data_IF_996658152911
#
_entry.id   IF_996658152911
#
_cell.length_a   1.000
_cell.length_b   1.000
_cell.length_c   1.000
_cell.angle_alpha   90.00
_cell.angle_beta   90.00
_cell.angle_gamma   90.00
#
_symmetry.space_group_name_H-M   'P 1'
#
loop_
_entity.id
_entity.type
_entity.pdbx_description
1 polymer ?
#
# COMPACT_ATOMS: atom_id res chain seq x y z
N UNK A 1 -6.62 11.22 5.67
CA UNK A 1 -5.94 12.08 4.73
C UNK A 1 -4.48 12.03 5.15
N UNK A 2 -4.35 12.60 6.45
CA UNK A 2 -2.68 13.28 6.80
C UNK A 2 -2.23 11.43 6.84
N UNK A 3 -2.17 10.42 7.50
CA UNK A 3 -2.01 9.10 7.55
C UNK A 3 -2.15 8.48 6.60
N UNK A 4 -2.79 8.60 5.31
CA UNK A 4 -2.32 7.89 4.01
C UNK A 4 -1.49 8.75 3.23
N UNK A 5 -1.37 9.92 3.29
CA UNK A 5 -0.42 10.30 2.31
C UNK A 5 0.72 10.62 2.68
N UNK A 6 0.53 11.79 3.90
CA UNK A 6 2.08 11.96 4.42
C UNK A 6 2.96 11.02 5.56
N UNK A 7 2.23 9.69 5.72
CA UNK A 7 2.88 8.86 6.77
C UNK A 7 3.53 8.04 5.65
N UNK A 8 2.91 7.79 4.23
CA UNK A 8 2.99 6.56 3.52
C UNK A 8 4.66 6.56 2.21
N UNK A 9 5.93 7.60 2.73
CA UNK A 9 6.39 7.80 1.69
C UNK A 9 6.97 6.55 1.23
N UNK A 10 7.19 5.10 1.15
CA UNK A 10 7.64 4.75 0.44
C UNK A 10 6.26 4.06 -1.20
N UNK A 11 7.02 3.93 -2.22
CA UNK A 11 5.93 3.45 -3.09
C UNK A 11 5.43 1.84 -2.71
N UNK A 12 5.77 1.09 -1.88
CA UNK A 12 5.62 0.03 -1.02
C UNK A 12 4.19 0.28 -0.07
N UNK A 13 3.66 1.21 0.75
CA UNK A 13 3.15 1.90 1.73
C UNK A 13 2.25 2.24 0.47
N UNK A 14 2.23 2.91 0.04
CA UNK A 14 1.24 4.22 -1.02
C UNK A 14 1.04 3.33 -2.32
N UNK A 15 1.94 2.94 -2.68
CA UNK A 15 1.25 2.43 -4.49
C UNK A 15 0.70 0.68 -3.90
N UNK A 16 1.27 0.27 -3.03
CA UNK A 16 0.32 -1.25 -2.52
C UNK A 16 1.75 -2.02 -3.38
N UNK A 17 1.41 -3.31 -3.14
CA UNK A 17 2.81 -4.40 -3.38
C UNK A 17 2.83 -4.47 -4.83
N UNK A 18 4.09 -5.42 -4.97
CA UNK A 18 4.40 -5.38 -6.65
C UNK A 18 2.87 -6.90 -7.13
N UNK A 19 2.58 -6.24 -8.29
CA UNK A 19 1.96 -7.86 -9.05
C UNK A 19 2.39 -8.00 -10.14
N UNK A 20 2.88 -8.97 -10.80
CA UNK A 20 3.50 -9.60 -11.69
C UNK A 20 2.37 -10.89 -12.66
N UNK A 21 3.22 -10.94 -13.67
CA UNK A 21 2.52 -11.91 -14.21
C UNK A 21 2.41 -13.18 -13.92
N UNK A 22 1.74 -13.92 -13.56
CA UNK A 22 1.17 -15.48 -13.06
C UNK A 22 1.61 -15.29 -11.30
N UNK A 23 1.43 -14.25 -10.90
CA UNK A 23 1.66 -13.50 -9.10
C UNK A 23 -0.06 -14.38 -9.32
N UNK A 24 -0.30 -14.71 -7.79
CA UNK A 24 -1.85 -14.66 -6.93
C UNK A 24 -2.32 -13.64 -7.09
N UNK A 25 -3.55 -13.55 -7.37
CA UNK A 25 -4.48 -12.28 -6.93
C UNK A 25 -3.92 -11.51 -5.23
N UNK A 26 -4.77 -10.18 -5.51
CA UNK A 26 -4.46 -9.33 -4.41
C UNK A 26 -3.09 -9.30 -3.40
N UNK A 27 -1.68 -9.11 -3.81
CA UNK A 27 -0.79 -9.05 -2.86
C UNK A 27 -0.27 -8.09 -2.20
N UNK A 28 -1.76 -7.04 -1.98
CA UNK A 28 -1.60 -6.09 -0.84
C UNK A 28 -1.74 -4.74 -1.47
N UNK A 29 -2.98 -4.32 -0.93
CA UNK A 29 -3.34 -2.69 -0.88
C UNK A 29 -2.74 -1.64 -0.86
N UNK A 30 -1.98 -0.19 -1.37
CA UNK A 30 -1.56 0.69 -1.18
C UNK A 30 -3.03 1.29 -0.20
N UNK A 31 -2.02 2.45 0.29
CA UNK A 31 -2.75 2.93 1.73
C UNK A 31 -4.11 3.85 0.98
N UNK A 32 -3.76 4.47 -0.19
CA UNK A 32 -5.13 5.22 -0.76
C UNK A 32 -6.21 4.37 -1.33
N UNK A 33 -5.82 3.47 -2.10
CA UNK A 33 -6.66 2.20 -2.11
C UNK A 33 -7.11 1.92 -0.83
N UNK A 34 -6.57 1.19 -0.03
CA UNK A 34 -7.58 0.88 1.59
C UNK A 34 -8.18 1.92 1.96
N UNK A 35 -7.62 3.28 2.36
CA UNK A 35 -8.51 4.17 2.57
C UNK A 35 -7.79 5.19 2.01
N UNK A 36 -8.62 6.32 1.64
CA UNK A 36 -10.15 6.45 1.64
C UNK A 36 -11.02 5.72 0.67
N UNK A 37 -10.11 5.50 -0.66
CA UNK A 37 -11.01 5.01 -1.68
C UNK A 37 -11.71 3.67 -1.38
N UNK A 38 -11.57 2.73 -1.06
CA UNK A 38 -12.67 1.32 -0.54
C UNK A 38 -13.19 2.07 0.76
N UNK A 39 -13.16 3.08 1.37
CA UNK A 39 -14.34 3.21 2.07
C UNK A 39 -15.72 4.43 1.13
N UNK A 40 -14.91 5.22 -0.02
CA UNK A 40 -15.47 6.20 -0.73
C UNK A 40 -16.54 5.07 -1.26
N UNK A 41 -15.83 4.09 -2.01
CA UNK A 41 -17.06 3.16 -2.63
C UNK A 41 -17.61 2.40 -1.78
N UNK A 42 -17.86 2.20 -0.24
CA UNK A 42 -18.44 1.31 0.17
C UNK A 42 -19.49 2.32 1.14
N UNK A 43 -19.36 3.70 1.15
CA UNK A 43 -19.91 4.58 1.60
C UNK A 43 -21.40 5.33 0.37
N UNK A 44 -20.93 5.55 -0.41
CA UNK A 44 -21.41 6.01 -2.20
C UNK A 44 -22.34 4.73 -2.42
N UNK A 45 -22.24 3.69 -2.49
CA UNK A 45 -23.12 2.27 -2.65
C UNK A 45 -24.71 2.44 -2.08
N UNK A 46 -25.56 1.69 -3.08
CA UNK A 46 -26.44 1.65 -2.14
C UNK A 46 -26.66 0.57 -1.40
N UNK A 47 -27.24 0.82 0.15
CA UNK A 47 -26.89 -0.89 0.93
C UNK A 47 -28.13 -1.28 0.79
N UNK A 48 -29.54 -0.71 0.18
CA UNK A 48 -30.56 -1.85 0.27
C UNK A 48 -30.56 -2.69 -1.38
N UNK A 49 -29.92 -1.91 -2.31
CA UNK A 49 -29.56 -3.24 -3.16
C UNK A 49 -28.74 -4.60 -3.09
N UNK A 50 -28.64 -5.72 -3.74
CA UNK A 50 -28.29 -6.62 -3.31
C UNK A 50 -27.01 -7.10 -3.10
N UNK A 51 -25.85 -5.98 -3.87
CA UNK A 51 -24.39 -6.11 -3.42
C UNK A 51 -23.96 -5.02 -2.95
N UNK A 52 -24.87 -4.25 -3.00
CA UNK A 52 -23.86 -2.81 -2.85
C UNK A 52 -24.10 -1.70 -3.97
N UNK A 53 -24.72 -1.86 -5.16
CA UNK A 53 -24.50 -1.17 -6.52
C UNK A 53 -24.84 0.06 -6.31
N UNK A 54 -24.31 0.71 -7.07
CA UNK A 54 -23.71 0.77 -8.01
C UNK A 54 -21.90 0.94 -7.82
N UNK A 55 -21.60 1.94 -6.62
CA UNK A 55 -20.88 2.19 -6.53
C UNK A 55 -19.60 1.59 -5.38
N UNK A 56 -20.74 0.39 -4.30
CA UNK A 56 -20.20 -0.13 -3.18
C UNK A 56 -19.53 -1.71 -3.99
N UNK A 57 -20.00 -2.15 -5.34
CA UNK A 57 -18.85 -3.29 -5.81
C UNK A 57 -18.33 -2.97 -6.92
N UNK A 58 -17.55 -3.20 -7.55
CA UNK A 58 -16.51 -2.98 -8.37
C UNK A 58 -17.23 -3.48 -9.90
N UNK A 59 -17.94 -4.25 -9.96
CA UNK A 59 -18.30 -4.69 -11.05
C UNK A 59 -19.29 -3.90 -11.83
N UNK A 60 -20.36 -2.87 -10.33
CA UNK A 60 -21.33 -2.08 -10.97
C UNK A 60 -20.69 -0.51 -10.65
N UNK A 61 -19.53 -0.36 -10.13
CA UNK A 61 -19.28 1.14 -9.54
C UNK A 61 -18.74 2.02 -10.76
N UNK A 62 -18.60 1.95 -12.31
CA UNK A 62 -18.30 2.46 -13.04
C UNK A 62 -19.67 3.15 -14.03
N UNK A 63 -20.62 2.38 -13.38
CA UNK A 63 -22.41 2.77 -13.57
C UNK A 63 -22.50 4.15 -13.06
N UNK A 64 -22.11 4.90 -11.93
CA UNK A 64 -22.40 5.67 -11.32
C UNK A 64 -21.27 7.00 -11.69
N UNK A 65 -21.49 7.71 -12.52
CA UNK A 65 -20.77 8.78 -13.34
C UNK A 65 -20.06 9.82 -11.62
N UNK A 66 -20.42 9.12 -10.17
CA UNK A 66 -19.37 9.93 -9.38
C UNK A 66 -18.12 8.96 -9.36
N UNK A 67 -18.26 8.13 -9.79
CA UNK A 67 -17.28 6.54 -10.09
C UNK A 67 -15.86 7.69 -10.20
N UNK A 68 -15.86 8.46 -11.61
CA UNK A 68 -14.98 9.05 -12.47
C UNK A 68 -14.31 10.47 -11.73
N UNK A 69 -15.18 10.94 -10.64
CA UNK A 69 -15.17 12.35 -9.99
C UNK A 69 -14.49 11.72 -8.86
N UNK A 70 -14.56 10.42 -8.08
CA UNK A 70 -13.68 9.81 -7.01
C UNK A 70 -12.34 9.18 -7.17
N UNK A 71 -12.28 8.78 -8.30
CA UNK A 71 -10.97 8.21 -9.31
C UNK A 71 -10.33 9.81 -9.88
N UNK A 72 -10.49 10.84 -10.32
CA UNK A 72 -10.39 11.84 -10.34
C UNK A 72 -9.40 12.45 -9.36
N UNK A 73 -9.99 12.00 -8.13
CA UNK A 73 -9.42 13.18 -6.98
C UNK A 73 -8.59 11.92 -6.57
N UNK A 74 -8.34 10.53 -6.83
CA UNK A 74 -7.62 9.54 -6.33
C UNK A 74 -5.71 9.62 -7.27
N UNK A 75 -6.63 10.24 -8.52
CA UNK A 75 -5.66 10.47 -9.13
C UNK A 75 -4.27 11.66 -8.80
N UNK A 76 -5.25 13.02 -8.43
CA UNK A 76 -4.65 13.85 -8.17
C UNK A 76 -4.10 13.71 -6.46
N UNK A 77 -4.11 12.52 -5.82
CA UNK A 77 -3.87 12.34 -4.37
C UNK A 77 -2.15 11.71 -4.91
N UNK A 78 -2.37 11.08 -5.87
CA UNK A 78 -0.88 10.46 -6.45
C UNK A 78 -0.06 11.34 -7.04
N UNK A 79 -0.73 12.59 -7.90
CA UNK A 79 0.20 14.08 -8.31
C UNK A 79 1.23 14.31 -6.99
N UNK A 80 -0.16 14.39 -6.18
CA UNK A 80 0.46 15.54 -4.66
C UNK A 80 1.54 14.33 -4.25
N UNK A 81 1.51 13.71 -4.09
CA UNK A 81 2.25 12.45 -3.67
C UNK A 81 3.49 12.69 -3.76
N UNK A 82 3.82 12.38 -5.04
CA UNK A 82 4.90 12.47 -6.19
C UNK A 82 5.78 14.15 -5.99
N UNK A 83 5.08 14.82 -6.23
CA UNK A 83 5.45 16.00 -5.39
C UNK A 83 6.09 16.76 -4.52
N UNK A 84 5.51 15.77 -3.18
CA UNK A 84 5.76 16.20 -2.14
C UNK A 84 6.26 15.35 -1.18
N UNK A 85 6.11 13.79 -1.01
CA UNK A 85 6.31 13.05 -0.42
C UNK A 85 6.88 11.96 -0.43
N UNK A 86 6.36 11.20 -1.85
CA UNK A 86 7.35 9.73 -2.32
C UNK A 86 7.73 10.00 -3.52
N UNK A 87 8.19 8.54 -3.89
CA UNK A 87 9.05 8.18 -4.97
C UNK A 87 8.22 7.10 -5.63
N UNK A 88 7.59 7.25 -7.25
CA UNK A 88 7.24 5.94 -7.65
C UNK A 88 8.16 4.45 -7.18
N UNK A 89 7.18 3.42 -7.97
CA UNK A 89 8.45 2.54 -8.28
C UNK A 89 9.42 3.17 -9.52
N UNK A 90 10.78 1.84 -9.73
CA UNK A 90 11.70 2.20 -10.59
C UNK A 90 11.71 1.16 -11.37
N UNK A 91 10.93 -0.19 -10.73
CA UNK A 91 11.48 -1.40 -11.46
C UNK A 91 11.01 -1.76 -12.85
N UNK A 92 11.55 -2.35 -13.85
CA UNK A 92 11.12 -2.23 -15.07
C UNK A 92 9.60 -3.16 -15.34
N UNK A 93 9.47 -4.46 -14.09
CA UNK A 93 8.14 -4.80 -14.60
C UNK A 93 7.52 -3.66 -14.22
N UNK A 94 6.79 -2.99 -12.96
CA UNK A 94 6.67 -1.67 -12.85
C UNK A 94 5.73 -1.16 -14.37
N UNK A 95 6.88 -0.45 -14.22
CA UNK A 95 7.03 0.48 -15.49
C UNK A 95 6.40 0.38 -16.96
N UNK A 96 6.72 -1.24 -17.93
CA UNK A 96 6.41 -1.96 -18.63
C UNK A 96 5.40 -2.64 -18.60
N UNK A 97 4.46 -2.55 -17.39
CA UNK A 97 2.93 -3.32 -17.09
C UNK A 97 2.19 -2.38 -18.64
N UNK A 98 1.60 -3.08 -19.07
CA UNK A 98 0.97 -2.41 -19.89
C UNK A 98 -0.79 -2.90 -19.96
N UNK A 99 -1.88 -1.95 -20.42
CA UNK A 99 -2.75 -2.13 -20.62
C UNK A 99 -3.64 -2.10 -21.72
N UNK A 100 -5.05 -2.15 -21.90
CA UNK A 100 -5.56 -2.23 -22.96
C UNK A 100 -6.77 -1.12 -23.35
N UNK A 101 -6.38 0.29 -23.96
CA UNK A 101 -7.97 0.84 -23.65
C UNK A 101 -8.56 1.14 -25.12
N UNK A 102 -9.85 1.58 -25.34
CA UNK A 102 -10.49 2.20 -26.32
C UNK A 102 -10.33 3.79 -26.59
N UNK A 103 -9.95 4.34 -27.38
CA UNK A 103 -9.29 5.79 -27.28
C UNK A 103 -10.76 6.79 -27.82
N UNK A 104 -10.84 7.78 -28.01
CA UNK A 104 -12.29 8.70 -28.43
C UNK A 104 -12.73 8.28 -29.90
N UNK A 105 -11.66 7.71 -30.68
CA UNK A 105 -11.94 6.82 -31.96
C UNK A 105 -12.15 5.48 -32.10
N UNK A 106 -12.29 5.08 -31.49
CA UNK A 106 -12.59 3.99 -31.30
C UNK A 106 -11.52 2.61 -31.59
N UNK A 107 -10.39 2.98 -31.45
CA UNK A 107 -9.15 2.18 -31.60
C UNK A 107 -8.55 2.13 -30.15
N UNK A 108 -8.14 0.39 -30.52
CA UNK A 108 -7.75 -0.15 -29.69
C UNK A 108 -6.02 0.28 -29.36
N UNK A 109 -5.72 0.78 -28.29
CA UNK A 109 -4.53 1.35 -27.59
C UNK A 109 -3.72 0.86 -26.82
N UNK A 110 -2.59 0.49 -26.74
CA UNK A 110 -1.57 -0.12 -25.80
C UNK A 110 -1.02 1.14 -25.12
N UNK A 111 -1.54 1.06 -23.69
CA UNK A 111 -0.46 2.38 -22.42
C UNK A 111 0.45 1.31 -22.08
N UNK A 112 1.47 1.68 -21.50
CA UNK A 112 2.40 1.15 -20.08
C UNK A 112 2.10 2.48 -19.03
N UNK A 113 2.77 1.61 -17.56
CA UNK A 113 2.44 2.54 -16.82
C UNK A 113 3.68 3.74 -16.79
N UNK A 114 4.42 3.60 -17.75
CA UNK A 114 5.84 4.43 -17.79
C UNK A 114 5.27 5.59 -18.71
N UNK A 115 4.30 5.79 -19.65
CA UNK A 115 3.33 6.55 -20.49
C UNK A 115 2.63 7.88 -19.87
N UNK A 116 1.85 6.74 -18.19
CA UNK A 116 1.59 7.57 -17.58
C UNK A 116 1.99 8.95 -16.46
N UNK A 117 3.30 8.18 -16.09
CA UNK A 117 4.12 8.86 -15.19
C UNK A 117 3.70 10.63 -15.03
N UNK A 118 3.46 11.15 -16.16
CA UNK A 118 3.59 12.56 -16.77
C UNK A 118 2.60 13.23 -16.75
N UNK A 119 1.73 13.46 -15.83
CA UNK A 119 0.46 14.19 -15.88
C UNK A 119 0.28 15.35 -17.22
N UNK A 120 1.60 16.10 -17.11
CA UNK A 120 2.02 17.19 -17.87
C UNK A 120 1.90 16.46 -19.69
N UNK A 121 2.13 15.63 -19.74
CA UNK A 121 2.68 14.91 -21.20
C UNK A 121 1.29 14.16 -21.55
N UNK A 122 0.73 13.85 -20.68
CA UNK A 122 -1.24 13.30 -20.99
C UNK A 122 -1.64 14.65 -21.01
N UNK A 123 -1.19 15.88 -20.88
CA UNK A 123 -1.82 17.36 -21.35
C UNK A 123 -3.09 17.41 -20.47
N UNK A 124 -3.48 17.04 -18.78
CA UNK A 124 -3.65 17.64 -18.01
C UNK A 124 -3.37 18.24 -17.35
N UNK A 125 -3.99 18.65 -16.55
CA UNK A 125 -3.66 19.26 -14.91
C UNK A 125 -4.98 19.52 -14.26
N UNK A 126 -4.42 19.16 -12.65
CA UNK A 126 -5.21 19.57 -11.56
C UNK A 126 -5.52 21.06 -11.31
N UNK A 127 -6.63 21.88 -10.89
CA UNK A 127 -6.50 22.89 -10.46
C UNK A 127 -5.81 23.03 -8.98
N UNK A 128 -4.92 24.03 -9.00
CA UNK A 128 -4.68 24.42 -7.59
C UNK A 128 -5.80 25.08 -6.28
N UNK A 129 -5.36 24.06 -5.34
CA UNK A 129 -6.52 23.82 -4.33
C UNK A 129 -6.11 24.01 -2.44
N UNK A 130 -6.75 24.82 -1.72
CA UNK A 130 -5.63 24.47 -0.66
C UNK A 130 -5.80 23.15 -0.33
N UNK A 131 -4.70 22.27 0.86
CA UNK A 131 -4.42 20.78 1.03
C UNK A 131 -4.20 20.88 2.72
N UNK A 132 -5.80 21.03 2.87
CA UNK A 132 -5.69 21.12 4.61
C UNK A 132 -5.55 20.31 5.12
N UNK A 133 -5.33 18.74 5.09
CA UNK A 133 -4.77 17.89 5.72
C UNK A 133 -3.76 17.79 5.68
N UNK A 134 -2.58 18.93 5.45
CA UNK A 134 -1.15 18.37 5.03
C UNK A 134 -0.49 18.27 6.65
N UNK A 135 -1.11 19.11 7.27
CA UNK A 135 -0.93 19.77 8.87
C UNK A 135 -1.70 18.57 9.94
N UNK A 136 -2.33 17.77 9.59
CA UNK A 136 -3.58 17.40 10.32
C UNK A 136 -2.59 16.00 11.36
N UNK A 137 -1.75 16.10 11.92
CA UNK A 137 -1.14 14.91 12.37
C UNK A 137 -2.13 14.46 13.26
N UNK A 138 -2.25 13.63 13.68
CA UNK A 138 -3.13 12.41 14.74
C UNK A 138 -2.23 12.91 16.35
N UNK A 139 -3.49 13.28 16.92
CA UNK A 139 -2.67 13.27 18.49
C UNK A 139 -3.08 12.13 19.22
N UNK A 140 -2.05 11.55 20.39
CA UNK A 140 -2.68 10.85 21.29
C UNK A 140 -3.04 11.09 22.20
N UNK A 141 -4.24 10.04 22.51
CA UNK A 141 -5.02 10.03 23.83
C UNK A 141 -4.56 10.11 24.96
N UNK A 142 -3.29 9.60 25.40
CA UNK A 142 -2.23 9.13 26.29
C UNK A 142 -1.31 10.36 26.37
N UNK A 143 -0.95 10.62 27.83
CA UNK A 143 0.56 11.40 27.56
C UNK A 143 1.19 10.58 27.13
N UNK A 144 2.41 11.06 26.51
CA UNK A 144 3.92 10.77 25.58
C UNK A 144 4.67 9.83 26.76
N UNK A 145 4.81 8.60 26.24
CA UNK A 145 5.86 7.70 26.90
C UNK A 145 4.65 6.50 27.80
N UNK A 146 3.32 6.48 27.54
CA UNK A 146 2.60 5.98 28.22
C UNK A 146 2.77 4.45 27.75
N UNK A 147 3.15 3.87 28.10
CA UNK A 147 3.40 2.41 27.91
C UNK A 147 2.05 1.86 27.77
N UNK A 148 1.92 0.68 26.80
CA UNK A 148 0.77 -0.07 27.37
C UNK A 148 0.30 -0.79 28.53
N UNK A 149 -0.89 -0.31 28.93
CA UNK A 149 -1.16 -0.92 30.61
C UNK A 149 -1.00 -2.26 30.31
N UNK A 150 -0.71 -2.44 31.77
CA UNK A 150 -0.61 -4.07 32.04
C UNK A 150 -1.56 -4.76 32.05
N UNK A 151 -2.95 -3.92 32.25
CA UNK A 151 -4.51 -5.09 31.75
C UNK A 151 -4.24 -5.42 30.22
N UNK A 152 -4.23 -4.16 29.63
CA UNK A 152 -3.75 -4.73 28.15
C UNK A 152 -2.94 -5.65 27.74
N UNK A 153 -2.18 -5.42 28.45
CA UNK A 153 -0.66 -6.86 28.40
C UNK A 153 -0.83 -8.09 28.59
N UNK A 154 -1.91 -8.22 29.67
CA UNK A 154 -2.41 -9.61 30.44
C UNK A 154 -3.42 -10.17 29.77
N UNK A 155 -4.33 -9.25 28.97
CA UNK A 155 -5.49 -9.42 27.99
C UNK A 155 -4.98 -10.24 25.93
N UNK A 156 -3.50 -9.94 26.15
CA UNK A 156 -2.84 -10.26 24.86
C UNK A 156 -2.21 -11.31 24.98
N UNK A 157 -1.98 -12.17 23.45
CA UNK A 157 -1.23 -13.32 23.27
C UNK A 157 -0.19 -12.92 22.43
N UNK A 158 0.73 -13.43 22.86
CA UNK A 158 1.59 -13.40 21.57
C UNK A 158 1.78 -13.70 20.42
N UNK A 159 2.40 -12.77 19.53
CA UNK A 159 1.85 -13.35 18.14
C UNK A 159 1.79 -14.55 17.52
N UNK A 160 3.22 -15.47 17.60
CA UNK A 160 3.35 -16.59 17.43
C UNK A 160 2.52 -17.62 17.66
N UNK A 161 1.20 -17.46 19.03
CA UNK A 161 0.50 -18.50 19.24
C UNK A 161 -0.50 -17.76 19.35
N UNK A 162 -0.76 -16.88 18.12
CA UNK A 162 -1.95 -16.05 17.50
C UNK A 162 -2.70 -16.48 16.71
N UNK A 163 -2.17 -17.26 15.45
CA UNK A 163 -2.59 -17.56 14.43
C UNK A 163 -2.92 -18.88 13.71
N UNK A 164 -3.02 -19.74 13.11
CA UNK A 164 -4.24 -18.81 12.40
C UNK A 164 -5.83 -18.22 13.28
N UNK A 165 -6.26 -16.99 13.24
CA UNK A 165 -7.41 -17.18 14.06
C UNK A 165 -8.61 -15.92 13.05
N UNK A 166 -9.76 -16.36 13.67
CA UNK A 166 -10.93 -15.30 13.45
C UNK A 166 -10.72 -14.31 13.84
N UNK A 167 -11.79 -13.33 13.00
CA UNK A 167 -11.86 -12.11 13.40
C UNK A 167 -12.96 -11.78 13.77
N UNK A 168 -13.38 -13.00 14.05
CA UNK A 168 -15.38 -12.71 14.76
C UNK A 168 -15.18 -12.47 15.82
N UNK A 169 -16.42 -11.33 16.70
CA UNK A 169 -16.38 -11.29 18.19
C UNK A 169 -15.64 -11.28 19.26
N UNK A 170 -15.27 -10.06 19.03
CA UNK A 170 -14.14 -9.58 20.03
C UNK A 170 -13.17 -8.69 19.38
N UNK A 171 -12.21 -8.17 20.12
CA UNK A 171 -10.82 -7.76 20.27
C UNK A 171 -9.52 -8.63 20.40
N UNK A 172 -9.42 -8.50 19.43
CA UNK A 172 -7.87 -9.82 19.10
C UNK A 172 -6.68 -8.78 19.59
N UNK A 173 -6.55 -8.87 20.56
CA UNK A 173 -5.13 -8.52 21.23
C UNK A 173 -3.73 -9.24 21.12
N UNK A 174 -2.33 -8.54 20.82
CA UNK A 174 -1.33 -9.43 20.23
C UNK A 174 -0.49 -8.79 20.69
N UNK A 175 0.38 -9.39 21.28
CA UNK A 175 1.79 -8.80 21.59
C UNK A 175 2.85 -9.47 20.49
N UNK A 176 3.28 -8.29 19.83
CA UNK A 176 4.40 -8.13 19.04
C UNK A 176 5.44 -7.40 18.90
N UNK A 177 6.70 -8.28 18.58
CA UNK A 177 7.47 -7.89 18.88
C UNK A 177 8.21 -6.58 17.80
N UNK A 178 9.10 -6.14 18.13
CA UNK A 178 10.28 -4.99 17.46
C UNK A 178 11.07 -5.62 16.76
N UNK A 179 11.69 -5.36 15.60
CA UNK A 179 13.06 -5.39 15.27
C UNK A 179 13.99 -4.57 15.73
N UNK A 180 14.83 -5.36 16.51
CA UNK A 180 16.04 -4.79 16.96
C UNK A 180 17.00 -3.09 16.63
N UNK A 181 16.27 -3.02 15.45
CA UNK A 181 16.85 -1.95 15.04
C UNK A 181 16.05 -0.94 15.52
N UNK A 182 16.98 0.10 15.99
CA UNK A 182 16.54 1.72 15.88
C UNK A 182 16.01 2.08 17.07
N UNK A 183 16.67 2.18 18.02
CA UNK A 183 16.63 2.97 19.33
C UNK A 183 16.93 4.46 18.96
N UNK A 184 17.89 4.53 17.62
CA UNK A 184 18.20 5.85 17.44
C UNK A 184 18.54 5.78 16.19
N UNK A 185 17.34 6.26 15.04
CA UNK A 185 18.04 6.41 13.92
C UNK A 185 17.48 8.04 13.82
N UNK A 186 18.22 8.72 12.54
CA UNK A 186 18.05 9.46 12.14
C UNK A 186 16.23 10.07 11.34
N UNK A 187 16.28 11.14 11.21
CA UNK A 187 14.65 11.31 10.22
C UNK A 187 14.51 10.80 9.17
N UNK A 188 15.76 10.84 8.36
CA UNK A 188 16.30 10.57 6.87
C UNK A 188 16.06 8.65 6.83
N UNK A 189 16.91 8.01 7.96
CA UNK A 189 16.75 6.67 8.05
C UNK A 189 15.21 6.39 8.39
N UNK A 190 14.61 7.43 8.99
CA UNK A 190 12.95 7.10 9.48
C UNK A 190 12.10 6.74 8.10
N UNK A 191 12.48 8.04 7.32
CA UNK A 191 11.88 8.16 6.13
C UNK A 191 12.43 7.01 5.10
N UNK A 192 13.69 6.91 4.78
CA UNK A 192 13.56 5.77 3.55
C UNK A 192 13.19 4.49 4.24
N UNK A 193 13.15 3.94 5.25
CA UNK A 193 13.49 2.57 6.03
C UNK A 193 12.28 2.69 7.12
N UNK A 194 10.87 3.34 7.19
CA UNK A 194 9.93 2.78 7.90
C UNK A 194 9.96 1.86 8.43
N UNK A 195 9.66 2.25 9.58
CA UNK A 195 9.02 0.72 10.21
C UNK A 195 7.55 0.68 10.23
N UNK A 196 7.13 -0.84 10.09
CA UNK A 196 5.89 -1.03 9.10
C UNK A 196 5.60 -2.59 10.05
N UNK A 197 3.87 -1.98 10.65
CA UNK A 197 3.01 -3.17 10.94
C UNK A 197 1.91 -4.00 9.90
N UNK A 198 2.50 -5.36 9.80
CA UNK A 198 2.24 -6.14 8.46
C UNK A 198 1.24 -7.22 9.29
N UNK A 199 0.13 -7.25 8.48
CA UNK A 199 -0.88 -8.31 8.88
C UNK A 199 -0.99 -9.40 7.58
N UNK A 200 -0.16 -10.43 7.74
CA UNK A 200 -0.05 -11.27 6.58
C UNK A 200 -1.30 -11.99 7.03
N UNK A 201 -1.76 -13.04 5.58
CA UNK A 201 -2.41 -14.33 5.23
C UNK A 201 -3.97 -13.77 5.83
N UNK A 202 -4.74 -12.66 5.32
CA UNK A 202 -5.82 -12.16 5.67
C UNK A 202 -6.62 -12.59 4.60
N UNK A 203 -7.47 -13.98 5.19
CA UNK A 203 -8.33 -14.36 4.17
C UNK A 203 -9.80 -13.89 4.60
N UNK A 204 -10.81 -13.77 3.28
CA UNK A 204 -12.07 -13.34 3.44
C UNK A 204 -12.42 -13.84 2.14
N UNK A 205 -13.68 -13.57 2.04
CA UNK A 205 -14.34 -13.64 1.01
C UNK A 205 -14.83 -12.50 0.07
N UNK A 206 -14.03 -12.09 -1.09
CA UNK A 206 -14.40 -11.19 -1.90
C UNK A 206 -15.68 -10.10 -2.57
N UNK A 207 -16.34 -11.28 -1.70
CA UNK A 207 -17.92 -11.09 -2.51
C UNK A 207 -18.32 -10.34 -1.35
N UNK A 208 -17.91 -10.08 -0.21
CA UNK A 208 -18.45 -8.93 0.92
C UNK A 208 -17.52 -8.03 1.21
N UNK A 209 -18.13 -6.63 1.74
CA UNK A 209 -17.74 -5.77 2.01
C UNK A 209 -16.97 -6.10 4.02
N UNK A 210 -16.05 -5.71 4.20
CA UNK A 210 -15.49 -6.01 5.10
C UNK A 210 -14.41 -4.54 5.90
N UNK A 211 -14.32 -4.56 7.12
CA UNK A 211 -13.90 -3.45 7.60
C UNK A 211 -13.38 -4.29 8.84
N UNK A 212 -12.31 -3.47 9.48
CA UNK A 212 -11.54 -3.85 10.85
C UNK A 212 -10.57 -2.78 11.02
N UNK A 213 -10.63 -1.95 11.60
CA UNK A 213 -9.54 -0.84 12.78
C UNK A 213 -8.08 -1.82 13.02
N UNK A 214 -7.32 -1.08 13.26
CA UNK A 214 -5.70 -1.74 14.29
C UNK A 214 -5.06 -0.34 15.12
N UNK A 215 -5.29 -1.02 16.26
CA UNK A 215 -5.08 -0.17 17.40
C UNK A 215 -3.42 -0.25 17.50
N UNK A 216 -2.85 0.32 18.23
CA UNK A 216 -1.53 0.10 18.90
C UNK A 216 -1.25 0.83 20.08
N UNK A 217 -1.17 -0.31 21.14
CA UNK A 217 -1.04 -0.01 22.40
C UNK A 217 -2.36 0.67 22.74
N UNK A 218 -3.46 0.40 22.58
CA UNK A 218 -4.87 0.72 22.85
C UNK A 218 -5.80 -0.59 22.27
N UNK A 219 -7.20 -0.65 23.69
CA UNK A 219 -7.67 -1.49 23.03
C UNK A 219 -9.50 -0.63 23.22
N UNK A 220 -9.49 0.56 23.77
CA UNK A 220 -10.83 1.79 23.38
C UNK A 220 -11.14 1.32 21.86
N UNK A 221 -12.77 0.13 21.85
CA UNK A 221 -13.06 0.31 20.32
C UNK A 221 -13.48 1.94 20.13
N UNK A 222 -14.01 3.07 20.96
CA UNK A 222 -14.46 4.22 20.35
C UNK A 222 -12.73 5.45 20.01
N UNK A 223 -11.76 4.70 20.14
CA UNK A 223 -10.60 5.47 19.49
C UNK A 223 -10.97 5.54 18.32
N UNK A 224 -11.01 6.84 17.79
CA UNK A 224 -10.92 7.24 16.39
C UNK A 224 -9.98 7.86 15.59
N UNK A 225 -9.80 8.03 14.03
CA UNK A 225 -9.03 8.36 13.70
C UNK A 225 -7.95 9.40 13.78
N UNK A 226 -8.87 10.12 14.72
CA UNK A 226 -7.81 11.49 14.81
C UNK A 226 -6.38 10.91 15.49
N UNK A 227 -6.76 9.80 16.56
CA UNK A 227 -5.72 9.48 17.49
C UNK A 227 -4.51 8.78 16.84
N UNK A 228 -3.78 9.27 17.66
CA UNK A 228 -2.35 8.41 17.62
C UNK A 228 -2.28 6.85 17.54
N UNK A 229 -2.75 6.25 18.55
CA UNK A 229 -3.08 5.18 18.56
C UNK A 229 -3.70 4.47 17.38
N UNK A 230 -4.65 4.85 16.69
CA UNK A 230 -5.92 4.55 15.74
C UNK A 230 -4.12 4.61 14.45
N UNK A 231 -3.61 3.44 13.76
CA UNK A 231 -2.89 2.74 13.37
C UNK A 231 -3.09 2.60 12.13
N UNK A 232 -4.51 2.20 11.51
CA UNK A 232 -5.23 2.16 10.58
C UNK A 232 -6.12 1.38 10.24
N UNK A 233 -6.59 0.99 8.95
CA UNK A 233 -7.96 0.06 8.68
C UNK A 233 -7.85 -1.06 7.74
N UNK A 234 -8.03 -1.94 7.55
CA UNK A 234 -8.54 -2.86 6.50
C UNK A 234 -10.20 -2.61 6.34
N UNK A 235 -10.02 -2.74 4.92
CA UNK A 235 -11.27 -2.18 4.25
C UNK A 235 -11.06 -2.99 2.62
N UNK A 236 -12.28 -4.26 2.30
CA UNK A 236 -12.12 -4.61 1.27
C UNK A 236 -14.12 -3.88 0.75
N UNK A 237 -13.86 -3.82 -0.47
CA UNK A 237 -15.07 -3.71 -1.13
C UNK A 237 -15.54 -5.11 -2.11
N UNK A 238 -17.00 -5.07 -2.13
CA UNK A 238 -17.59 -6.27 -2.92
C UNK A 238 -17.21 -6.21 -4.52
N UNK A 239 -15.95 -7.75 -5.14
CA UNK A 239 -16.04 -7.29 -6.18
C UNK A 239 -16.96 -8.77 -7.21
N UNK A 240 -18.31 -9.40 -6.41
CA UNK A 240 -18.95 -9.81 -7.08
C UNK A 240 -19.46 -9.29 -8.04
N UNK A 241 -19.41 -10.18 -9.11
CA UNK A 241 -20.33 -9.92 -10.53
C UNK A 241 -21.68 -10.83 -10.39
N UNK A 242 -22.62 -10.10 -10.83
CA UNK A 242 -23.87 -10.98 -11.06
C UNK A 242 -23.93 -12.10 -11.73
N UNK A 243 -24.41 -13.43 -11.01
CA UNK A 243 -24.25 -14.67 -11.62
C UNK A 243 -23.44 -15.81 -11.11
N UNK A 244 -22.35 -14.74 -10.35
CA UNK A 244 -21.11 -16.26 -9.64
C UNK A 244 -21.85 -16.72 -8.59
N UNK A 245 -21.88 -17.33 -8.23
CA UNK A 245 -22.54 -18.53 -6.81
C UNK A 245 -21.29 -19.19 -6.58
N UNK A 246 -21.49 -19.20 -4.91
CA UNK A 246 -20.31 -19.61 -4.26
C UNK A 246 -19.66 -18.39 -3.17
N UNK A 247 -18.83 -18.36 -2.53
CA UNK A 247 -17.52 -17.86 -1.96
C UNK A 247 -16.43 -17.54 -2.85
N UNK A 248 -15.77 -16.29 -2.82
CA UNK A 248 -14.92 -16.00 -3.57
C UNK A 248 -13.86 -15.88 -2.33
N UNK A 249 -12.87 -16.65 -2.22
CA UNK A 249 -11.67 -16.81 -1.22
C UNK A 249 -10.84 -16.33 -1.98
N UNK A 250 -10.34 -15.06 -1.35
CA UNK A 250 -9.26 -13.88 -1.73
C UNK A 250 -8.10 -13.97 -0.18
N UNK A 251 -6.60 -14.22 -0.56
CA UNK A 251 -5.70 -13.89 0.14
C UNK A 251 -5.08 -12.77 0.43
N UNK A 252 -4.85 -11.88 0.88
CA UNK A 252 -4.08 -10.34 0.92
C UNK A 252 -3.09 -9.79 2.40
N UNK A 253 -2.64 -9.10 2.55
CA UNK A 253 -2.07 -8.31 3.21
C UNK A 253 -2.77 -7.01 3.83
N UNK A 254 -2.17 -6.49 4.70
CA UNK A 254 -2.23 -4.99 5.30
C UNK A 254 -0.81 -4.73 5.94
N UNK A 255 -0.46 -3.49 5.10
CA UNK A 255 0.88 -2.73 5.52
C UNK A 255 0.77 -1.53 6.42
N UNK A 256 0.66 -1.38 7.23
CA UNK A 256 0.44 0.68 7.95
C UNK A 256 2.33 0.31 8.36
N UNK A 257 2.57 2.21 8.36
CA UNK A 257 3.76 2.71 8.08
C UNK A 257 3.50 3.39 9.90
N UNK A 258 4.22 2.68 11.28
CA UNK A 258 4.27 2.98 12.03
C UNK A 258 5.12 3.85 12.72
N UNK A 259 6.05 4.66 11.89
CA UNK A 259 6.99 5.05 12.70
C UNK A 259 7.02 6.85 13.69
N UNK A 260 6.00 7.33 12.67
CA UNK A 260 5.52 8.65 13.74
C UNK A 260 4.35 8.46 14.46
N UNK A 261 3.65 7.24 14.20
CA UNK A 261 3.26 6.37 15.59
C UNK A 261 3.24 6.40 17.21
N UNK A 262 5.05 5.54 16.71
CA UNK A 262 5.55 5.41 17.55
C UNK A 262 6.23 6.61 18.49
N UNK A 263 7.01 7.51 17.25
CA UNK A 263 6.81 8.93 17.99
C UNK A 263 6.13 9.80 18.71
N UNK A 264 4.80 9.85 18.27
CA UNK A 264 3.73 10.60 18.80
C UNK A 264 3.32 9.43 20.29
N UNK A 265 3.42 8.34 20.72
CA UNK A 265 3.01 7.35 21.69
C UNK A 265 4.60 7.70 22.67
N UNK A 266 5.40 7.91 22.02
CA UNK A 266 6.72 8.20 23.12
C UNK A 266 7.20 6.73 23.52
N UNK A 267 7.35 5.93 22.46
CA UNK A 267 7.25 4.30 22.61
C UNK A 267 8.34 3.71 21.37
N UNK A 268 9.35 4.57 21.25
CA UNK A 268 10.24 4.12 20.08
C UNK A 268 11.11 3.28 21.07
N UNK A 269 11.49 3.27 22.21
CA UNK A 269 12.90 2.63 22.70
C UNK A 269 11.87 1.30 23.32
N UNK A 270 10.26 0.80 23.49
CA UNK A 270 10.10 -0.31 23.82
C UNK A 270 9.99 -1.34 23.12
N UNK A 271 10.43 -2.65 23.70
CA UNK A 271 10.68 -3.76 22.68
C UNK A 271 9.79 -4.54 22.14
N UNK A 272 8.66 -4.24 22.43
CA UNK A 272 7.02 -4.70 22.29
C UNK A 272 5.79 -3.96 21.76
N UNK A 273 5.24 -3.73 21.41
CA UNK A 273 3.77 -3.38 21.21
C UNK A 273 2.82 -4.61 21.31
N UNK A 274 1.47 -3.72 22.16
CA UNK A 274 0.19 -4.40 21.94
C UNK A 274 -0.63 -4.19 20.94
N UNK A 275 -0.59 -4.85 19.69
CA UNK A 275 -1.84 -4.54 18.56
C UNK A 275 -3.15 -4.81 19.08
N UNK A 276 -4.00 -3.97 18.63
CA UNK A 276 -5.17 -4.53 18.80
C UNK A 276 -6.01 -4.35 17.18
N UNK A 277 -7.28 -5.54 16.74
CA UNK A 277 -7.54 -5.96 16.11
C UNK A 277 -9.20 -5.53 16.22
N UNK A 278 -9.63 -4.48 15.93
CA UNK A 278 -11.04 -4.17 16.38
C UNK A 278 -12.32 -4.66 15.02
N UNK A 279 -12.87 -5.67 15.13
CA UNK A 279 -13.92 -6.03 13.90
C UNK A 279 -14.83 -4.66 14.03
N UNK A 280 -15.24 -4.20 12.46
CA UNK A 280 -16.45 -3.40 12.28
C UNK A 280 -17.63 -3.83 11.67
N UNK A 281 -16.47 -4.55 9.72
CA UNK A 281 -18.19 -5.12 9.44
C UNK A 281 -17.66 -5.68 8.48
N UNK A 282 -18.50 -6.66 8.44
CA UNK A 282 -18.19 -8.06 7.16
C UNK A 282 -17.33 -9.15 8.14
N UNK A 283 -16.77 -8.97 9.23
CA UNK A 283 -15.66 -9.98 9.65
C UNK A 283 -16.06 -11.18 9.87
N UNK A 284 -17.31 -11.37 10.41
CA UNK A 284 -17.99 -13.14 10.79
C UNK A 284 -16.95 -14.22 9.81
N UNK A 285 -16.56 -14.08 8.62
CA UNK A 285 -15.61 -15.10 7.98
C UNK A 285 -14.26 -14.51 7.59
N UNK A 286 -13.59 -13.49 8.23
CA UNK A 286 -12.39 -13.27 8.10
C UNK A 286 -11.56 -14.00 9.11
N UNK A 287 -10.23 -14.38 8.40
CA UNK A 287 -9.58 -15.14 9.20
C UNK A 287 -8.10 -14.24 8.66
N UNK A 288 -7.32 -14.18 10.02
CA UNK A 288 -5.92 -13.64 9.76
C UNK A 288 -4.86 -15.23 9.85
N UNK A 289 -4.52 -15.49 8.59
CA UNK A 289 -4.09 -16.71 8.40
C UNK A 289 -2.46 -17.13 8.81
N UNK A 290 -1.58 -16.07 8.84
CA UNK A 290 -0.30 -16.17 8.99
C UNK A 290 0.21 -15.10 10.13
N UNK A 291 0.99 -14.05 10.31
CA UNK A 291 1.11 -13.72 11.44
C UNK A 291 0.98 -11.66 11.39
N UNK A 292 0.95 -11.35 12.62
CA UNK A 292 1.16 -9.78 12.80
C UNK A 292 2.24 -9.29 13.01
N UNK A 293 3.22 -8.92 12.23
CA UNK A 293 4.37 -8.73 12.43
C UNK A 293 5.36 -7.28 12.42
N UNK A 294 5.88 -6.58 12.79
CA UNK A 294 6.98 -5.59 12.67
C UNK A 294 7.92 -5.64 11.73
N UNK A 295 8.43 -4.72 11.25
CA UNK A 295 9.29 -5.23 9.91
C UNK A 295 9.76 -3.65 9.46
N UNK A 296 10.25 -3.83 8.62
CA UNK A 296 11.06 -2.72 7.10
C UNK A 296 10.17 -3.33 5.88
N UNK A 297 10.26 -1.84 5.37
CA UNK A 297 9.33 -2.17 3.80
C UNK A 297 10.13 -3.29 3.43
N UNK A 298 11.24 -3.88 3.87
CA UNK A 298 11.74 -4.96 2.63
C UNK A 298 11.50 -6.34 3.33
N UNK A 299 10.81 -6.00 4.49
CA UNK A 299 10.35 -7.43 4.57
C UNK A 299 10.36 -7.72 6.32
N UNK A 300 9.64 -8.47 6.63
CA UNK A 300 9.85 -8.97 8.13
C UNK A 300 10.75 -9.71 8.44
N UNK A 301 11.89 -9.45 9.04
CA UNK A 301 13.11 -10.39 10.00
C UNK A 301 12.14 -11.71 10.25
N UNK A 302 12.25 -12.48 9.97
CA UNK A 302 12.06 -13.90 10.51
C UNK A 302 13.22 -13.84 11.54
N UNK A 303 12.68 -13.85 13.00
CA UNK A 303 13.57 -14.37 13.80
C UNK A 303 13.86 -15.73 13.39
N UNK A 304 15.07 -16.11 13.63
CA UNK A 304 15.45 -17.81 13.89
C UNK A 304 14.71 -18.01 15.01
N UNK A 305 14.00 -19.44 14.32
CA UNK A 305 13.53 -20.19 15.62
C UNK A 305 14.81 -21.23 15.59
N UNK A 306 15.27 -21.18 16.51
CA UNK A 306 16.61 -22.28 16.81
C UNK A 306 16.24 -23.65 16.96
N UNK A 307 16.98 -24.24 15.88
CA UNK A 307 17.12 -25.59 15.41
C UNK A 307 17.75 -26.25 16.31
N UNK A 308 17.15 -26.95 17.49
CA UNK A 308 17.76 -27.80 18.36
C UNK A 308 18.67 -28.88 17.66
N UNK A 309 20.14 -28.96 17.66
CA UNK A 309 20.93 -29.92 17.62
C UNK A 309 21.11 -30.96 17.92
N UNK A 310 19.95 -31.87 17.70
CA UNK A 310 20.29 -33.58 18.47
C UNK A 310 21.67 -33.93 17.96
N UNK A 311 22.38 -34.41 19.14
CA UNK A 311 23.61 -34.96 18.42
C UNK A 311 23.20 -36.72 18.06
N UNK A 312 23.17 -36.84 17.13
CA UNK A 312 23.33 -38.40 16.70
C UNK A 312 24.17 -39.41 15.98
N UNK A 313 25.08 -39.69 16.89
CA UNK A 313 26.29 -40.73 15.92
C UNK A 313 25.20 -41.82 14.92
N UNK A 314 26.20 -41.89 13.91
CA UNK A 314 26.08 -43.01 13.10
C UNK A 314 26.59 -42.93 11.63
N UNK A 315 27.62 -44.00 12.12
CA UNK A 315 29.18 -43.84 10.99
C UNK A 315 28.07 -44.38 9.33
N UNK A 316 28.99 -44.40 8.29
CA UNK A 316 29.41 -45.15 7.52
C UNK A 316 29.99 -44.27 6.31
N UNK A 317 31.38 -45.06 5.31
CA UNK A 317 32.31 -44.42 4.96
C UNK A 317 32.23 -43.93 3.36
N UNK A 318 33.57 -43.33 3.07
CA UNK A 318 34.76 -43.74 2.18
C UNK A 318 33.92 -42.99 0.67
N UNK A 319 35.07 -42.71 0.14
CA UNK A 319 35.82 -41.94 -0.91
C UNK A 319 34.82 -41.50 -2.87
N UNK A 320 35.58 -40.42 -2.32
CA UNK A 320 36.11 -40.23 -4.03
C UNK A 320 36.83 -39.07 -3.97
N UNK A 321 38.09 -39.10 -4.60
CA UNK A 321 39.46 -38.12 -4.12
C UNK A 321 39.38 -36.98 -5.79
N UNK A 322 39.23 -35.96 -6.23
CA UNK A 322 39.27 -35.40 -7.45
C UNK A 322 39.67 -34.10 -6.87
N UNK A 323 41.35 -33.74 -7.15
CA UNK A 323 41.69 -32.43 -6.79
C UNK A 323 41.52 -31.62 -8.20
N UNK A 324 41.89 -30.31 -7.98
CA UNK A 324 43.20 -29.50 -8.89
C UNK A 324 42.52 -28.23 -8.93
N UNK A 325 43.59 -27.69 -8.12
CA UNK A 325 43.87 -26.41 -7.45
C UNK A 325 43.55 -25.21 -8.90
N UNK A 326 42.53 -23.78 -8.58
CA UNK A 326 43.61 -23.36 -7.61
C UNK A 326 44.12 -21.76 -8.79
N UNK A 327 43.32 -20.65 -8.63
CA UNK A 327 44.05 -19.37 -8.81
C UNK A 327 42.88 -18.15 -9.18
N UNK A 328 42.65 -17.37 -8.19
CA UNK A 328 43.09 -15.88 -7.93
C UNK A 328 43.32 -15.13 -8.83
N UNK A 329 41.89 -13.94 -9.41
CA UNK A 329 43.02 -12.81 -9.45
C UNK A 329 42.08 -11.65 -8.95
N UNK A 330 41.75 -11.04 -7.70
CA UNK A 330 41.65 -9.70 -7.82
C UNK A 330 41.83 -8.58 -9.02
N UNK A 331 41.24 -7.98 -8.84
CA UNK A 331 41.39 -6.83 -9.63
C UNK A 331 40.17 -5.13 -8.70
N UNK A 332 40.85 -3.92 -8.16
CA UNK A 332 40.76 -2.80 -7.32
C UNK A 332 40.41 -2.17 -9.16
N UNK A 333 39.76 -0.99 -9.08
CA UNK A 333 39.69 -0.09 -10.00
C UNK A 333 39.39 1.53 -9.05
N UNK A 334 40.11 1.95 -9.16
CA UNK A 334 40.07 3.43 -8.33
C UNK A 334 39.04 4.24 -8.68
N UNK A 335 38.65 5.09 -8.09
CA UNK A 335 37.98 6.15 -8.67
C UNK A 335 38.97 7.51 -9.15
N UNK A 336 37.56 8.20 -9.85
CA UNK A 336 38.62 9.57 -10.51
C UNK A 336 37.51 10.63 -10.62
N UNK A 337 37.31 11.66 -10.20
CA UNK A 337 36.13 12.97 -9.78
C UNK A 337 36.05 13.83 -11.32
N UNK A 338 35.24 14.07 -11.90
CA UNK A 338 35.05 14.80 -12.96
C UNK A 338 34.07 15.95 -12.55
N UNK A 339 34.34 17.01 -12.91
CA UNK A 339 33.70 18.31 -12.47
C UNK A 339 32.01 19.14 -13.38
N UNK A 340 31.30 19.29 -12.76
CA UNK A 340 30.85 20.68 -12.72
C UNK A 340 30.90 20.82 -14.19
N UNK A 341 29.67 21.10 -15.54
CA UNK A 341 29.10 21.80 -15.84
C UNK A 341 27.53 21.59 -16.09
N UNK A 342 27.57 24.08 -15.75
CA UNK A 342 26.40 24.12 -15.33
C UNK A 342 26.25 24.79 -17.23
N UNK A 343 25.43 25.02 -18.07
CA UNK A 343 24.68 25.90 -19.27
C UNK A 343 23.29 25.53 -18.86
N UNK A 344 23.36 26.89 -18.83
CA UNK A 344 21.74 27.91 -19.31
C UNK A 344 21.60 28.42 -20.42
N UNK A 345 21.33 27.87 -21.50
CA UNK A 345 20.45 29.14 -22.44
C UNK A 345 18.96 28.75 -22.33
N UNK A 346 18.41 29.72 -22.07
CA UNK A 346 17.30 30.85 -23.11
C UNK A 346 17.23 31.43 -24.30
N UNK A 347 16.28 30.95 -24.92
CA UNK A 347 15.32 31.51 -25.65
C UNK A 347 15.78 31.72 -26.96
N UNK A 348 15.20 31.76 -27.96
CA UNK A 348 15.12 32.74 -29.26
C UNK A 348 13.58 32.27 -29.73
N UNK A 349 12.74 33.12 -29.60
CA UNK A 349 11.52 33.31 -30.74
C UNK A 349 11.68 33.27 -31.91
N UNK A 350 10.94 33.02 -32.87
CA UNK A 350 10.50 33.82 -33.94
C UNK A 350 9.08 33.10 -34.71
N UNK A 351 8.76 34.44 -34.53
CA UNK A 351 7.23 34.43 -35.51
C UNK A 351 7.81 34.36 -36.40
N UNK A 352 7.01 33.71 -37.56
CA UNK A 352 6.13 34.31 -39.06
C UNK A 352 4.51 33.74 -39.51
N UNK A 353 3.74 34.52 -39.17
CA UNK A 353 2.31 34.63 -40.12
C UNK A 353 2.40 34.57 -41.41
N UNK A 354 1.83 33.53 -42.09
CA UNK A 354 1.28 33.46 -43.46
C UNK A 354 0.23 32.64 -43.49
N UNK A 355 -0.61 33.39 -43.50
CA UNK A 355 -2.47 33.43 -43.31
C UNK A 355 -2.57 32.62 -45.65
N UNK A 356 -3.07 31.53 -46.16
CA UNK A 356 -3.87 31.60 -46.98
C UNK A 356 -5.60 30.76 -46.42
N UNK A 357 -6.45 30.94 -47.14
CA UNK A 357 -7.45 30.93 -47.71
C UNK A 357 -8.17 30.03 -48.54
N UNK A 358 -8.73 29.24 -48.53
CA UNK A 358 -9.53 28.61 -49.12
C UNK A 358 -10.45 27.38 -48.64
N UNK A 359 -11.94 27.66 -48.52
CA UNK A 359 -12.83 27.27 -48.38
C UNK A 359 -13.29 26.30 -49.44
N UNK A 360 -13.99 24.97 -49.14
CA UNK A 360 -14.92 24.47 -49.56
C UNK A 360 -16.01 23.73 -48.64
N UNK A 361 -17.32 24.12 -48.77
CA UNK A 361 -18.44 23.49 -48.43
C UNK A 361 -18.92 21.92 -49.46
N UNK A 362 -19.36 20.63 -48.57
CA UNK A 362 -20.38 20.35 -48.74
C UNK A 362 -20.68 19.29 -47.34
N UNK A 363 -21.73 18.95 -46.76
CA UNK A 363 -23.13 18.80 -46.78
C UNK A 363 -23.24 17.58 -45.77
N UNK A 364 -24.26 17.75 -45.48
CA UNK A 364 -24.82 16.57 -44.33
C UNK A 364 -24.92 15.09 -45.51
N UNK A 365 -24.45 13.83 -44.27
CA UNK A 365 -25.33 13.06 -44.70
C UNK A 365 -25.35 12.23 -43.04
N UNK A 366 -26.90 12.34 -42.31
CA UNK A 366 -27.09 11.61 -41.58
C UNK A 366 -27.35 9.84 -42.33
N UNK A 367 -26.94 8.32 -41.76
CA UNK A 367 -28.01 7.21 -41.71
C UNK A 367 -27.63 6.23 -40.88
N UNK A 368 -27.46 6.14 -39.67
CA UNK A 368 -27.81 4.84 -39.33
C UNK A 368 -28.24 3.64 -39.75
N UNK A 369 -28.07 2.36 -39.31
CA UNK A 369 -28.72 1.58 -38.49
C UNK A 369 -28.06 0.79 -37.63
#
# INVERSE_FOLDING_TARGET
MYRQVVLNRTAKLFLGMPYRARDPPNPGAGSIEMVPHNTAHAWTGDPTSRFGEDMGNFYSSGRDPIFFALHSNVDRIWSIWCDKFGTNYTDSDWLNASFLFYDENQKLVRATVSDALSISQLRYAYQDVPIEWINARPTSKRPKGSRASNDLKKKAVKAADAFPRSVNNGLIRVIVKRPVINKSRTKKEKEEQPEVLVIEGIELDAGKTVKFDVLVNDDDESTMPDKSEFAGSFVNVSHRHAGMEGEMKIKTSLRLGITELLEDLGVEDDDELVVTIVPRIGTQNVIIGEEIACGSVMGVSKAACGARLGAGLGAAPKQYRGATRSCLSARRISAERGHECRMRARSAEHRHAGACDAGEHLAHDEIMP
#
